data_IF_451856762505
#
_entry.id   IF_451856762505
#
_cell.length_a   1.000
_cell.length_b   1.000
_cell.length_c   1.000
_cell.angle_alpha   90.00
_cell.angle_beta   90.00
_cell.angle_gamma   90.00
#
_symmetry.space_group_name_H-M   'P 1'
#
loop_
_entity.id
_entity.type
_entity.pdbx_description
1 polymer ?
#
# COMPACT_ATOMS: atom_id res chain seq x y z
N UNK A 1 2.64 3.31 22.91
CA UNK A 1 1.55 4.47 22.16
C UNK A 1 1.70 4.56 20.71
N UNK A 2 0.40 3.86 19.85
CA UNK A 2 0.53 4.14 18.90
C UNK A 2 0.42 5.43 18.66
N UNK A 3 1.84 6.74 17.73
CA UNK A 3 1.21 7.63 16.87
C UNK A 3 0.00 7.90 16.22
N UNK A 4 -0.95 9.03 16.76
CA UNK A 4 -2.30 8.72 16.42
C UNK A 4 -2.14 9.66 14.58
N UNK A 5 -3.19 8.68 14.17
CA UNK A 5 -2.96 9.07 12.35
C UNK A 5 -2.96 10.78 12.06
N UNK A 6 -1.82 11.08 11.03
CA UNK A 6 -2.10 12.39 10.89
C UNK A 6 -2.67 12.24 9.73
N UNK A 7 -3.60 13.62 9.44
CA UNK A 7 -4.62 13.40 8.14
C UNK A 7 -3.78 14.72 7.47
N UNK A 8 -3.73 14.14 6.26
CA UNK A 8 -2.95 16.09 5.78
C UNK A 8 -4.03 15.77 4.13
N UNK A 9 -4.86 17.02 3.96
CA UNK A 9 -5.55 16.89 2.70
C UNK A 9 -5.41 18.02 2.00
N UNK A 10 -4.98 17.73 0.55
CA UNK A 10 -5.05 18.16 -1.12
C UNK A 10 -6.53 19.03 -1.08
N UNK A 11 -6.02 19.67 -2.38
CA UNK A 11 -7.02 20.52 -3.01
C UNK A 11 -7.83 19.54 -3.75
N UNK A 12 -7.09 18.69 -4.70
CA UNK A 12 -7.59 17.80 -6.01
C UNK A 12 -7.16 15.99 -5.80
N UNK A 13 -7.26 15.32 -6.78
CA UNK A 13 -6.73 14.22 -6.53
C UNK A 13 -5.41 14.58 -7.44
N UNK A 14 -5.73 15.07 -8.29
CA UNK A 14 -3.98 15.49 -9.43
C UNK A 14 -2.91 15.94 -8.03
N UNK A 15 -3.05 17.01 -7.54
CA UNK A 15 -2.15 17.64 -6.18
C UNK A 15 -1.86 16.56 -5.46
N UNK A 16 -3.05 16.03 -5.16
CA UNK A 16 -2.99 14.78 -4.05
C UNK A 16 -1.63 13.84 -4.66
N UNK A 17 -1.73 13.27 -5.91
CA UNK A 17 -0.65 12.71 -6.74
C UNK A 17 0.32 13.00 -6.55
N UNK A 18 0.80 14.25 -6.86
CA UNK A 18 2.22 14.87 -6.82
C UNK A 18 2.40 15.35 -5.36
N UNK A 19 1.82 15.63 -4.46
CA UNK A 19 2.35 15.00 -3.14
C UNK A 19 2.45 14.30 -2.61
N UNK A 20 2.22 12.92 -2.85
CA UNK A 20 1.88 12.02 -2.58
C UNK A 20 3.62 11.36 -3.01
N UNK A 21 4.03 11.37 -4.41
CA UNK A 21 5.14 11.82 -5.23
C UNK A 21 6.57 12.30 -4.23
N UNK A 22 5.84 13.58 -3.99
CA UNK A 22 7.25 14.10 -3.48
C UNK A 22 7.51 13.48 -1.93
N UNK A 23 6.92 13.43 -1.21
CA UNK A 23 6.57 12.27 0.21
C UNK A 23 7.71 10.97 -0.22
N UNK A 24 6.82 10.16 -1.15
CA UNK A 24 8.02 9.01 -1.56
C UNK A 24 9.38 9.19 -1.70
N UNK A 25 9.92 10.39 -2.64
CA UNK A 25 10.96 10.84 -3.24
C UNK A 25 11.59 10.94 -1.83
N UNK A 26 11.55 11.78 -1.32
CA UNK A 26 11.90 12.25 -0.19
C UNK A 26 12.31 10.94 0.96
N UNK A 27 11.19 10.54 1.36
CA UNK A 27 11.57 9.39 2.73
C UNK A 27 12.23 8.01 2.15
N UNK A 28 12.14 7.99 0.68
CA UNK A 28 13.09 6.78 0.02
C UNK A 28 14.53 7.57 0.31
N UNK A 29 14.96 8.85 -0.25
CA UNK A 29 16.08 9.39 -0.23
C UNK A 29 17.07 9.54 1.16
N UNK A 30 15.78 9.56 1.51
CA UNK A 30 16.53 9.76 3.50
C UNK A 30 16.88 8.50 4.14
N UNK A 31 15.58 7.53 3.81
CA UNK A 31 15.83 5.89 4.12
C UNK A 31 17.49 5.62 3.54
N UNK A 32 17.62 5.78 2.41
CA UNK A 32 18.80 4.90 1.10
C UNK A 32 19.96 5.92 2.11
N UNK A 33 20.12 7.27 2.40
CA UNK A 33 21.06 7.85 2.92
C UNK A 33 21.55 7.39 4.39
N UNK A 34 20.19 6.85 5.33
CA UNK A 34 20.02 6.91 6.73
C UNK A 34 21.31 5.04 6.80
N UNK A 35 20.90 4.28 5.86
CA UNK A 35 20.75 2.91 6.21
C UNK A 35 21.61 2.08 4.38
N UNK A 36 21.95 2.69 3.48
CA UNK A 36 22.08 1.86 1.94
C UNK A 36 21.09 2.17 0.99
N UNK A 37 20.00 1.59 1.84
CA UNK A 37 18.57 0.97 1.13
C UNK A 37 17.45 1.52 1.49
N UNK A 38 16.19 1.51 0.31
CA UNK A 38 14.94 1.58 1.06
C UNK A 38 14.76 0.29 0.80
N UNK A 39 13.36 0.74 1.53
CA UNK A 39 11.91 -0.69 0.80
C UNK A 39 10.44 0.43 1.03
N UNK A 40 9.69 -0.01 -0.33
CA UNK A 40 8.17 0.32 -0.66
C UNK A 40 7.22 -0.49 -0.92
N UNK A 41 6.22 -0.69 -0.21
CA UNK A 41 5.31 -1.42 -0.20
C UNK A 41 3.89 -1.16 -1.45
N UNK A 42 3.93 -0.91 -2.51
CA UNK A 42 3.19 -0.44 -3.26
C UNK A 42 1.27 -0.77 -3.57
N UNK A 43 0.48 0.15 -3.94
CA UNK A 43 -0.89 -0.02 -4.08
C UNK A 43 -1.30 -0.53 -5.44
N UNK A 44 -2.36 -0.63 -5.64
CA UNK A 44 -2.70 -0.47 -6.70
C UNK A 44 -4.25 0.73 -7.04
N UNK A 45 -4.71 0.75 -7.94
CA UNK A 45 -6.11 1.66 -8.14
C UNK A 45 -5.86 2.61 -8.77
N UNK A 46 -6.27 4.04 -9.06
CA UNK A 46 -6.50 4.66 -9.86
C UNK A 46 -5.22 6.10 -9.04
N UNK A 47 -5.34 6.08 -8.11
CA UNK A 47 -4.38 7.09 -7.14
C UNK A 47 -3.44 6.91 -6.92
N UNK A 48 -2.97 5.09 -6.56
CA UNK A 48 -1.68 4.44 -6.37
C UNK A 48 -1.30 4.70 -7.96
N UNK A 49 -1.72 4.58 -9.07
CA UNK A 49 -1.23 4.55 -10.41
C UNK A 49 -1.02 6.00 -10.53
N UNK A 50 -1.76 6.98 -9.88
CA UNK A 50 -1.70 8.71 -10.33
C UNK A 50 0.35 9.16 -9.89
N UNK A 51 0.20 8.55 -8.70
CA UNK A 51 1.10 8.99 -7.64
C UNK A 51 2.69 8.33 -8.59
N UNK A 52 2.68 6.86 -8.78
CA UNK A 52 3.61 6.65 -9.51
C UNK A 52 4.57 7.63 -10.67
N UNK A 53 2.77 7.54 -11.19
CA UNK A 53 3.06 8.57 -12.65
C UNK A 53 3.83 9.75 -12.30
N UNK A 54 3.62 10.56 -10.96
CA UNK A 54 3.85 11.86 -10.71
C UNK A 54 5.54 11.53 -10.28
N UNK A 55 5.37 10.29 -9.51
CA UNK A 55 6.78 9.75 -9.33
C UNK A 55 7.51 10.41 -10.55
N UNK A 56 7.64 9.27 -11.54
CA UNK A 56 8.48 9.44 -12.71
C UNK A 56 8.43 10.54 -13.43
N UNK A 57 7.68 11.55 -13.31
CA UNK A 57 7.56 13.22 -13.97
C UNK A 57 8.04 14.19 -12.90
N UNK A 58 8.63 13.68 -11.65
CA UNK A 58 9.49 14.60 -11.14
C UNK A 58 10.79 15.22 -11.34
N UNK A 59 11.21 15.80 -11.38
CA UNK A 59 12.75 16.34 -11.74
C UNK A 59 13.84 16.03 -10.20
N UNK A 60 13.15 15.27 -9.19
CA UNK A 60 13.94 14.90 -8.22
C UNK A 60 13.54 13.61 -8.24
N UNK A 61 12.97 12.38 -9.49
CA UNK A 61 13.30 10.92 -9.76
C UNK A 61 14.51 10.53 -9.54
N UNK A 62 15.34 11.06 -10.19
CA UNK A 62 16.62 11.00 -10.10
C UNK A 62 17.90 10.60 -8.74
N UNK A 63 16.99 11.65 -7.45
CA UNK A 63 17.83 11.75 -6.44
C UNK A 63 17.11 10.01 -5.75
N UNK A 64 16.77 9.32 -6.17
CA UNK A 64 16.46 8.02 -5.74
C UNK A 64 17.59 6.85 -6.48
N UNK A 65 18.40 5.93 -5.80
CA UNK A 65 19.11 4.83 -5.86
C UNK A 65 17.97 3.97 -5.91
N UNK A 66 17.46 3.69 -6.90
CA UNK A 66 16.30 2.76 -7.92
C UNK A 66 17.45 1.53 -7.73
N UNK A 67 17.89 1.05 -7.98
CA UNK A 67 18.83 -0.01 -7.91
C UNK A 67 19.11 -0.86 -6.10
N UNK A 68 18.65 0.89 -5.21
CA UNK A 68 18.79 -0.38 -4.03
C UNK A 68 17.57 0.06 -3.42
N UNK A 69 16.01 -0.09 -4.02
CA UNK A 69 15.01 -0.04 -3.28
C UNK A 69 14.67 -1.73 -3.55
N UNK A 70 14.21 -1.84 -2.40
CA UNK A 70 12.98 -3.26 -2.66
C UNK A 70 11.62 -2.95 -2.55
N UNK A 71 11.73 -3.68 -3.51
CA UNK A 71 9.76 -3.07 -4.01
C UNK A 71 9.11 -4.73 -3.84
N UNK A 72 7.74 -4.22 -3.49
CA UNK A 72 6.75 -5.07 -3.10
C UNK A 72 5.31 -4.30 -3.37
N UNK A 73 4.33 -5.25 -2.95
CA UNK A 73 2.80 -5.71 -3.34
C UNK A 73 1.85 -5.43 -1.68
N UNK A 74 1.15 -4.80 -1.63
CA UNK A 74 0.17 -5.23 -0.82
C UNK A 74 -0.89 -5.89 -1.01
N UNK A 75 -1.02 -5.95 -1.85
CA UNK A 75 -2.35 -7.37 -2.76
C UNK A 75 -2.24 -7.31 -4.25
N UNK A 76 -2.59 -8.01 -4.96
CA UNK A 76 -2.41 -8.50 -5.84
C UNK A 76 -3.71 -9.37 -6.47
N UNK A 77 -4.18 -9.11 -7.67
CA UNK A 77 -5.00 -10.10 -8.47
C UNK A 77 -4.39 -10.98 -8.75
N UNK A 78 -5.02 -12.44 -8.42
CA UNK A 78 -4.75 -13.29 -8.88
C UNK A 78 -5.20 -13.95 -10.12
N UNK A 79 -4.69 -13.12 -11.00
CA UNK A 79 -5.02 -13.60 -12.79
C UNK A 79 -3.76 -13.59 -13.88
N UNK A 80 -3.85 -13.85 -14.91
CA UNK A 80 -2.72 -14.10 -15.73
C UNK A 80 -1.64 -13.07 -15.49
N UNK A 81 -0.12 -13.70 -15.46
CA UNK A 81 0.82 -12.36 -15.54
C UNK A 81 0.46 -11.08 -16.58
N UNK A 82 0.07 -11.17 -17.65
CA UNK A 82 -0.01 -9.91 -18.42
C UNK A 82 -1.49 -9.25 -18.59
N UNK A 83 -2.25 -9.98 -17.86
CA UNK A 83 -3.88 -9.23 -17.38
C UNK A 83 -3.85 -7.73 -17.29
N UNK A 84 -4.62 -7.04 -17.08
CA UNK A 84 -4.35 -5.25 -17.24
C UNK A 84 -5.32 -4.97 -15.94
N UNK A 85 -5.44 -6.49 -15.67
CA UNK A 85 -6.02 -6.22 -14.40
C UNK A 85 -4.78 -6.53 -12.84
N UNK A 86 -3.39 -6.38 -13.50
CA UNK A 86 -2.42 -6.61 -12.26
C UNK A 86 -2.12 -5.45 -12.11
N UNK A 87 -1.64 -5.48 -10.64
CA UNK A 87 -1.62 -4.08 -9.87
C UNK A 87 0.30 -3.84 -10.37
N UNK A 88 0.85 -5.05 -10.49
CA UNK A 88 2.22 -5.39 -10.66
C UNK A 88 2.17 -4.67 -12.46
N UNK A 89 1.38 -4.87 -13.56
CA UNK A 89 1.35 -4.43 -14.66
C UNK A 89 1.74 -3.01 -14.64
N UNK A 90 0.14 -2.36 -14.11
CA UNK A 90 0.14 -1.24 -13.93
C UNK A 90 1.44 -0.20 -13.24
N UNK A 91 1.90 -0.86 -12.37
CA UNK A 91 3.16 0.00 -11.31
C UNK A 91 4.34 -0.10 -12.30
N UNK A 92 4.41 -1.10 -13.40
CA UNK A 92 5.52 -1.04 -14.13
C UNK A 92 5.29 0.19 -15.23
N UNK A 93 3.88 -0.42 -15.86
CA UNK A 93 3.68 0.96 -16.95
C UNK A 93 3.81 2.23 -15.94
N UNK A 94 3.30 2.66 -15.17
CA UNK A 94 3.35 3.78 -14.26
C UNK A 94 4.80 4.20 -14.09
N UNK A 95 5.76 3.15 -13.79
CA UNK A 95 6.71 4.11 -13.04
C UNK A 95 8.24 2.93 -13.41
N UNK A 96 7.94 1.40 -12.88
CA UNK A 96 9.39 0.50 -12.95
C UNK A 96 10.05 0.71 -14.09
N UNK A 97 9.07 0.71 -15.12
CA UNK A 97 9.69 0.53 -16.52
C UNK A 97 10.69 1.34 -17.26
N UNK A 98 10.55 2.59 -16.41
CA UNK A 98 11.24 4.09 -16.72
C UNK A 98 12.55 4.21 -15.77
N UNK A 99 12.54 3.53 -14.38
CA UNK A 99 13.79 3.46 -13.62
C UNK A 99 14.55 2.65 -13.81
N UNK A 100 15.84 2.80 -13.05
CA UNK A 100 16.72 1.65 -13.13
C UNK A 100 16.97 0.53 -12.00
N UNK A 101 15.30 -0.20 -11.82
CA UNK A 101 15.34 -1.11 -10.74
C UNK A 101 16.18 -2.35 -11.12
N UNK A 102 16.80 -3.10 -9.83
CA UNK A 102 17.35 -4.07 -9.92
C UNK A 102 16.42 -5.16 -9.50
N UNK A 103 15.89 -5.97 -10.82
CA UNK A 103 15.43 -7.25 -10.79
C UNK A 103 15.38 -7.96 -9.49
N UNK A 104 16.29 -8.10 -8.89
CA UNK A 104 16.11 -9.16 -7.57
C UNK A 104 15.64 -8.83 -6.56
N UNK A 105 15.22 -7.13 -6.78
CA UNK A 105 14.71 -6.61 -5.88
C UNK A 105 13.21 -6.32 -5.54
N UNK A 106 12.55 -6.71 -6.84
CA UNK A 106 11.13 -6.66 -7.39
C UNK A 106 10.38 -7.47 -7.12
N UNK A 107 9.67 -7.71 -5.95
CA UNK A 107 9.00 -8.93 -5.04
C UNK A 107 7.62 -8.80 -5.48
N UNK A 108 7.06 -9.49 -7.29
CA UNK A 108 5.92 -9.13 -7.00
C UNK A 108 5.03 -10.81 -6.72
N UNK A 109 3.68 -10.82 -6.44
CA UNK A 109 3.02 -11.56 -5.81
C UNK A 109 3.19 -12.77 -7.11
N UNK A 110 2.26 -13.81 -6.93
CA UNK A 110 2.18 -14.88 -7.74
C UNK A 110 1.34 -14.52 -8.64
N UNK A 111 0.73 -15.29 -9.72
CA UNK A 111 -0.30 -15.00 -10.69
C UNK A 111 -1.28 -17.23 -11.16
N UNK A 112 -1.96 -16.68 -11.66
CA UNK A 112 -2.51 -17.79 -12.17
C UNK A 112 -2.02 -18.32 -13.73
N UNK A 113 -1.57 -19.18 -13.29
CA UNK A 113 -0.88 -20.56 -14.37
C UNK A 113 1.07 -20.12 -14.19
N UNK A 114 0.80 -19.53 -13.03
CA UNK A 114 2.91 -19.29 -13.00
C UNK A 114 3.00 -20.61 -12.05
N UNK A 115 3.92 -20.65 -11.26
CA UNK A 115 5.01 -21.29 -10.13
C UNK A 115 4.01 -21.77 -9.45
N UNK A 116 3.22 -21.46 -9.29
CA UNK A 116 2.11 -21.52 -7.67
C UNK A 116 1.00 -22.61 -8.58
N UNK A 117 0.57 -22.73 -9.76
CA UNK A 117 -0.26 -23.19 -11.24
C UNK A 117 -1.56 -22.73 -10.71
N UNK A 118 -2.68 -22.94 -10.11
CA UNK A 118 -3.50 -21.56 -10.12
C UNK A 118 -4.34 -21.63 -9.13
N UNK A 119 -3.06 -22.16 -7.73
CA UNK A 119 -3.38 -22.08 -6.77
C UNK A 119 -3.24 -20.42 -5.72
N UNK A 120 -4.08 -19.68 -5.47
CA UNK A 120 -4.10 -18.62 -4.66
C UNK A 120 -3.05 -18.61 -3.50
N UNK A 121 -3.19 -19.99 -2.49
CA UNK A 121 -2.85 -19.93 -1.43
C UNK A 121 -1.15 -20.75 -1.26
N UNK A 122 -1.25 -21.45 -2.68
CA UNK A 122 0.42 -21.78 -2.60
C UNK A 122 1.09 -20.22 -2.92
N UNK A 123 0.63 -19.78 -3.69
CA UNK A 123 1.30 -18.12 -4.01
C UNK A 123 1.13 -17.51 -2.80
N UNK A 124 0.24 -17.05 -2.12
CA UNK A 124 -0.12 -16.38 -0.77
C UNK A 124 1.43 -16.90 0.34
N UNK A 125 1.44 -18.77 0.57
CA UNK A 125 2.50 -18.87 1.37
C UNK A 125 4.04 -18.34 0.42
N UNK A 126 4.07 -18.67 -0.63
CA UNK A 126 4.90 -18.43 -1.37
C UNK A 126 5.81 -16.87 -1.07
N UNK A 127 4.76 -15.99 -1.62
CA UNK A 127 5.22 -14.86 -1.17
C UNK A 127 5.37 -14.29 0.49
N UNK A 128 4.83 -15.07 1.81
CA UNK A 128 5.17 -15.32 2.99
C UNK A 128 6.43 -15.73 3.53
N UNK A 129 6.79 -16.72 2.44
CA UNK A 129 8.39 -17.12 2.34
C UNK A 129 9.31 -16.39 2.01
N UNK A 130 9.10 -15.29 0.64
CA UNK A 130 9.74 -14.50 0.48
C UNK A 130 9.85 -13.33 1.38
N UNK A 131 9.11 -12.74 2.03
CA UNK A 131 9.16 -12.06 3.24
C UNK A 131 10.17 -12.25 3.98
N UNK A 132 9.44 -13.37 4.29
CA UNK A 132 10.50 -13.75 5.87
C UNK A 132 12.12 -14.18 5.33
N UNK A 133 12.32 -14.96 4.31
CA UNK A 133 14.09 -14.52 4.00
C UNK A 133 14.55 -12.84 3.72
N UNK A 134 13.40 -12.31 3.82
CA UNK A 134 14.43 -10.90 3.35
C UNK A 134 13.54 -10.16 4.87
N UNK A 135 13.21 -10.68 6.06
CA UNK A 135 13.16 -10.37 7.32
C UNK A 135 14.47 -10.50 8.00
N UNK A 136 14.61 -9.16 8.58
CA UNK A 136 16.15 -9.24 9.73
C UNK A 136 15.82 -9.49 11.60
N UNK A 137 16.70 -9.99 11.82
CA UNK A 137 16.45 -10.19 13.31
C UNK A 137 16.04 -8.58 13.87
N UNK A 138 16.57 -7.81 13.63
CA UNK A 138 15.69 -5.92 14.04
C UNK A 138 14.27 -5.56 13.62
N UNK A 139 13.64 -6.71 12.76
CA UNK A 139 12.19 -6.65 12.19
C UNK A 139 11.39 -7.34 13.16
N UNK A 140 11.90 -7.86 14.31
CA UNK A 140 11.38 -8.84 15.57
C UNK A 140 9.85 -9.79 14.85
N UNK A 141 10.11 -10.15 13.67
CA UNK A 141 9.07 -10.85 12.93
C UNK A 141 9.60 -11.29 11.57
N UNK A 142 8.50 -12.31 10.91
CA UNK A 142 8.67 -12.64 9.56
C UNK A 142 8.64 -11.75 8.48
N UNK A 143 8.51 -10.63 8.61
CA UNK A 143 7.89 -9.78 8.00
C UNK A 143 8.98 -8.04 7.94
N UNK A 144 9.80 -7.82 6.57
CA UNK A 144 11.13 -6.98 6.68
C UNK A 144 9.84 -5.62 6.73
N UNK A 145 10.89 -4.41 8.02
CA UNK A 145 10.48 -3.35 8.39
C UNK A 145 10.48 -2.40 7.20
N UNK A 146 9.68 -2.36 6.51
CA UNK A 146 9.05 -1.55 5.15
C UNK A 146 9.36 -0.41 5.58
N UNK A 147 9.81 0.74 5.05
CA UNK A 147 9.70 1.96 5.20
C UNK A 147 8.51 2.84 4.98
N UNK A 148 8.05 2.32 3.54
CA UNK A 148 6.63 2.85 3.32
C UNK A 148 6.20 2.05 3.08
N UNK A 149 4.68 1.80 3.34
CA UNK A 149 3.74 0.99 2.76
C UNK A 149 2.64 1.42 2.38
N UNK A 150 2.23 1.98 1.01
CA UNK A 150 1.20 2.35 0.60
C UNK A 150 -0.27 1.98 0.33
N UNK A 151 -1.15 1.95 0.98
CA UNK A 151 -3.06 1.49 0.53
C UNK A 151 -3.49 2.51 0.09
N UNK A 152 -4.47 2.04 -0.86
CA UNK A 152 -5.59 3.03 -1.48
C UNK A 152 -6.79 2.06 -0.86
N UNK A 153 -8.12 3.65 -0.38
CA UNK A 153 -9.20 3.07 0.66
C UNK A 153 -10.70 2.64 -0.33
N UNK A 154 -10.82 1.49 0.01
CA UNK A 154 -11.93 1.20 -0.28
C UNK A 154 -13.38 2.06 -0.13
N UNK A 155 -14.55 2.27 -1.07
CA UNK A 155 -15.77 2.99 -0.52
C UNK A 155 -16.47 2.42 0.71
N UNK A 156 -16.40 1.26 0.74
CA UNK A 156 -16.48 -0.16 2.42
C UNK A 156 -15.27 0.11 3.15
N UNK A 157 -14.40 1.07 3.15
CA UNK A 157 -13.26 0.92 4.11
C UNK A 157 -12.28 -0.39 3.88
N UNK A 158 -12.37 -1.06 2.79
CA UNK A 158 -11.36 -2.07 2.94
C UNK A 158 -9.69 -1.40 2.46
N UNK A 159 -8.50 -2.07 2.83
CA UNK A 159 -7.57 -1.47 2.34
C UNK A 159 -6.82 -3.00 1.75
N UNK A 160 -5.71 -3.00 0.74
CA UNK A 160 -5.44 -3.96 0.22
C UNK A 160 -6.42 -4.90 -0.66
N UNK A 161 -6.93 -6.43 0.16
CA UNK A 161 -8.00 -6.77 -0.35
C UNK A 161 -8.43 -7.40 0.75
N UNK A 162 -8.13 -6.84 2.30
CA UNK A 162 -8.70 -7.36 3.33
C UNK A 162 -9.89 -5.95 3.77
N UNK A 163 -11.21 -7.22 2.81
CA UNK A 163 -12.59 -6.37 3.16
C UNK A 163 -13.29 -6.40 4.51
N UNK A 164 -14.49 -5.64 4.95
CA UNK A 164 -15.33 -5.48 5.84
C UNK A 164 -15.87 -7.41 6.26
N UNK A 165 -15.56 -7.69 7.28
CA UNK A 165 -16.13 -8.79 8.34
C UNK A 165 -15.11 -9.97 7.52
N UNK A 166 -14.58 -9.65 6.49
CA UNK A 166 -13.91 -11.03 5.54
C UNK A 166 -12.97 -12.18 6.38
N UNK A 167 -13.01 -13.36 5.75
CA UNK A 167 -11.90 -14.12 6.44
C UNK A 167 -10.29 -13.25 6.52
N UNK A 168 -9.89 -12.73 5.43
CA UNK A 168 -8.48 -11.59 5.48
C UNK A 168 -8.29 -11.12 6.39
N UNK A 169 -9.70 -10.63 7.04
CA UNK A 169 -9.70 -9.26 8.47
C UNK A 169 -9.08 -9.96 9.07
N UNK A 170 -9.74 -11.62 9.80
CA UNK A 170 -9.22 -12.46 11.32
C UNK A 170 -7.65 -13.05 10.76
N UNK A 171 -7.10 -13.03 9.80
CA UNK A 171 -5.52 -13.69 9.35
C UNK A 171 -5.14 -13.08 10.15
N UNK A 172 -4.07 -14.30 10.80
CA UNK A 172 -2.98 -13.97 11.80
C UNK A 172 -1.54 -14.48 10.86
N UNK A 173 -1.94 -14.78 10.02
CA UNK A 173 -0.68 -14.60 8.48
C UNK A 173 -0.60 -13.85 8.32
N UNK A 174 0.83 -13.86 7.53
CA UNK A 174 1.13 -12.26 6.90
C UNK A 174 1.09 -12.29 5.48
N UNK A 175 0.44 -13.24 5.25
CA UNK A 175 0.19 -13.07 3.61
C UNK A 175 -1.31 -14.07 3.55
N UNK A 176 -2.74 -14.02 2.66
CA UNK A 176 -3.56 -14.68 2.49
C UNK A 176 -4.30 -14.42 1.36
N UNK A 177 -4.64 -15.61 0.86
CA UNK A 177 -5.88 -15.78 -0.18
C UNK A 177 -6.91 -15.21 -0.22
N UNK A 178 -7.32 -14.54 -1.08
CA UNK A 178 -8.80 -13.87 -0.87
C UNK A 178 -9.51 -14.83 -2.31
N UNK A 179 -10.83 -15.39 -1.44
CA UNK A 179 -11.81 -15.70 -2.90
C UNK A 179 -12.47 -15.03 -2.20
N UNK A 180 -13.87 -14.93 -3.50
CA UNK A 180 -15.07 -14.39 -3.26
C UNK A 180 -14.68 -12.85 -3.34
N UNK A 181 -13.89 -12.13 -3.58
CA UNK A 181 -13.99 -10.82 -3.29
C UNK A 181 -15.16 -9.84 -4.14
N UNK A 182 -15.70 -8.36 -2.94
CA UNK A 182 -17.35 -8.39 -3.54
C UNK A 182 -16.78 -7.58 -4.89
N UNK A 183 -15.62 -7.32 -5.17
CA UNK A 183 -14.92 -6.26 -6.32
C UNK A 183 -13.96 -7.76 -7.55
N UNK A 184 -14.28 -7.40 -8.57
CA UNK A 184 -13.43 -8.00 -9.96
C UNK A 184 -12.52 -7.70 -9.45
N UNK A 185 -11.24 -8.74 -10.24
CA UNK A 185 -11.44 -10.13 -10.39
C UNK A 185 -11.79 -10.68 -8.85
N UNK A 186 -12.33 -11.94 -8.53
CA UNK A 186 -12.67 -11.98 -7.47
C UNK A 186 -11.79 -13.00 -6.38
N UNK A 187 -10.71 -13.58 -7.10
CA UNK A 187 -9.64 -13.82 -6.35
C UNK A 187 -8.39 -12.93 -6.15
N UNK A 188 -7.54 -13.20 -5.09
CA UNK A 188 -6.41 -12.23 -4.88
C UNK A 188 -5.55 -12.58 -3.55
N UNK A 189 -4.14 -12.09 -3.96
CA UNK A 189 -3.45 -12.30 -2.58
C UNK A 189 -3.03 -11.14 -1.82
N UNK A 190 -2.91 -11.16 -0.82
CA UNK A 190 -3.32 -9.72 -0.03
C UNK A 190 -2.06 -10.23 1.25
N UNK A 191 -1.47 -9.11 1.59
CA UNK A 191 -0.79 -8.61 3.10
C UNK A 191 -1.89 -8.78 4.01
N UNK A 192 -2.00 -9.41 5.47
CA UNK A 192 -2.65 -9.30 5.99
C UNK A 192 -2.46 -8.04 7.00
N UNK A 193 -3.47 -7.51 7.81
CA UNK A 193 -2.93 -6.51 8.76
C UNK A 193 -1.97 -6.76 9.84
N UNK A 194 -1.29 -8.02 9.89
CA UNK A 194 0.05 -8.25 10.35
C UNK A 194 0.83 -7.71 9.81
N UNK A 195 1.32 -8.40 8.55
CA UNK A 195 2.53 -7.72 7.70
C UNK A 195 1.89 -5.71 6.96
N UNK A 196 1.19 -5.68 7.36
CA UNK A 196 0.71 -3.99 7.05
C UNK A 196 1.38 -3.11 7.94
N UNK A 197 1.57 -3.88 9.41
CA UNK A 197 1.40 -2.97 11.04
C UNK A 197 3.08 -3.57 11.15
N UNK A 198 3.87 -4.13 10.27
CA UNK A 198 5.20 -4.24 10.17
C UNK A 198 5.44 -3.13 9.68
N UNK A 199 5.04 -2.25 9.18
CA UNK A 199 6.23 -1.22 8.31
C UNK A 199 6.08 0.21 9.02
N UNK A 200 7.27 0.39 9.13
CA UNK A 200 7.45 2.05 9.68
C UNK A 200 6.34 3.13 9.48
N UNK A 201 6.19 3.48 8.05
CA UNK A 201 5.56 4.52 7.93
C UNK A 201 4.08 3.42 7.13
N UNK A 202 2.83 3.80 7.47
CA UNK A 202 1.74 3.21 6.28
C UNK A 202 1.14 4.84 6.07
N UNK A 203 0.79 4.77 4.68
CA UNK A 203 -0.16 5.51 4.49
C UNK A 203 -1.30 5.47 3.87
N UNK A 204 -2.18 5.82 3.96
CA UNK A 204 -3.72 5.61 2.94
C UNK A 204 -3.82 6.63 2.49
N UNK A 205 -4.02 6.66 0.70
CA UNK A 205 -4.16 7.29 -0.17
C UNK A 205 -5.29 7.05 -0.79
N UNK A 206 -6.12 8.18 -0.37
CA UNK A 206 -7.52 8.20 -1.14
C UNK A 206 -7.86 9.43 -1.71
N UNK A 207 -8.92 9.45 -2.77
CA UNK A 207 -9.38 10.66 -3.50
C UNK A 207 -11.12 10.06 -3.95
N UNK A 208 -12.01 11.26 -4.07
CA UNK A 208 -13.14 10.95 -4.17
C UNK A 208 -14.12 10.96 -3.24
N UNK A 209 -15.31 11.64 -3.82
CA UNK A 209 -16.31 11.61 -2.67
C UNK A 209 -16.77 10.22 -1.90
N UNK A 210 -16.75 9.05 -2.76
CA UNK A 210 -17.14 7.65 -2.20
C UNK A 210 -16.18 7.35 -1.60
N UNK A 211 -15.30 7.95 -0.80
CA UNK A 211 -14.30 7.67 0.36
C UNK A 211 -14.44 8.38 1.32
N UNK A 212 -15.34 9.16 1.27
CA UNK A 212 -15.47 10.30 2.74
C UNK A 212 -16.01 9.51 3.97
N UNK A 213 -17.57 9.00 3.56
CA UNK A 213 -17.59 7.71 4.54
C UNK A 213 -16.67 6.59 5.45
N UNK A 214 -15.76 6.06 4.52
CA UNK A 214 -15.07 5.01 4.98
C UNK A 214 -14.00 5.67 5.52
N UNK A 215 -13.41 7.21 5.42
CA UNK A 215 -12.33 7.63 5.71
C UNK A 215 -12.93 8.30 7.35
N UNK A 216 -13.83 8.58 7.34
CA UNK A 216 -14.45 8.91 8.74
C UNK A 216 -14.70 8.27 9.41
N UNK A 217 -15.31 7.21 9.55
CA UNK A 217 -15.70 5.53 10.48
C UNK A 217 -13.68 4.95 10.54
N UNK A 218 -13.24 5.27 9.57
CA UNK A 218 -11.91 4.73 10.21
C UNK A 218 -10.65 5.75 11.39
N UNK A 219 -11.16 6.95 11.13
CA UNK A 219 -10.29 7.65 11.78
C UNK A 219 -11.32 8.37 12.88
N UNK A 220 -12.52 7.69 13.01
CA UNK A 220 -13.28 7.94 14.28
C UNK A 220 -13.47 6.88 15.34
N UNK A 221 -12.78 5.94 15.12
CA UNK A 221 -11.98 4.92 16.38
C UNK A 221 -13.18 3.72 16.21
N UNK A 222 -13.75 3.23 14.45
CA UNK A 222 -14.24 2.32 14.26
C UNK A 222 -13.36 1.00 14.17
N UNK A 223 -13.51 -0.12 14.36
CA UNK A 223 -13.04 -1.62 14.82
C UNK A 223 -12.36 -2.52 12.93
N UNK A 224 -11.40 -2.96 13.00
CA UNK A 224 -10.63 -2.98 11.86
C UNK A 224 -11.56 -4.59 11.34
N UNK A 225 -12.43 -4.88 11.75
CA UNK A 225 -13.13 -5.81 11.58
C UNK A 225 -14.16 -5.32 10.69
N UNK A 226 -14.74 -4.26 11.04
CA UNK A 226 -15.29 -3.28 10.47
C UNK A 226 -14.85 -2.31 9.10
N UNK A 227 -13.97 -2.26 9.35
CA UNK A 227 -13.05 -0.69 8.71
C UNK A 227 -11.88 -1.59 8.86
N UNK A 228 -11.57 -2.02 7.60
CA UNK A 228 -10.26 -2.70 7.92
C UNK A 228 -8.92 -1.22 7.98
N UNK A 229 -9.48 -0.46 7.48
CA UNK A 229 -8.60 0.73 6.93
C UNK A 229 -8.05 1.45 8.51
N UNK A 230 -9.07 1.22 9.25
CA UNK A 230 -9.04 1.69 10.93
C UNK A 230 -7.50 1.01 11.68
N UNK A 231 -7.31 -0.72 11.22
CA UNK A 231 -6.15 -1.26 11.49
C UNK A 231 -5.10 -1.09 10.98
N UNK A 232 -4.70 -0.16 9.68
CA UNK A 232 -3.77 -0.04 8.60
C UNK A 232 -3.11 1.34 9.67
N UNK A 233 -2.04 0.58 10.78
CA UNK A 233 -1.05 1.44 11.42
C UNK A 233 0.22 1.39 11.36
N UNK A 234 1.39 2.56 11.01
CA UNK A 234 2.37 1.97 11.24
C UNK A 234 3.37 2.08 12.33
N UNK A 235 4.49 1.71 12.18
CA UNK A 235 5.08 1.34 14.07
C UNK A 235 5.48 2.76 14.21
N UNK A 236 6.15 3.59 13.36
CA UNK A 236 6.28 5.28 13.66
C UNK A 236 5.34 5.80 13.40
N UNK A 237 4.86 6.28 12.05
CA UNK A 237 4.04 7.24 11.38
C UNK A 237 2.92 6.26 10.46
N UNK A 238 1.59 7.04 10.72
CA UNK A 238 0.19 6.29 10.04
C UNK A 238 -0.22 8.03 9.60
N UNK A 239 -0.03 8.21 7.83
CA UNK A 239 -0.13 9.19 6.95
C UNK A 239 -1.89 8.75 6.58
N UNK A 240 -3.29 9.56 6.75
CA UNK A 240 -4.16 10.35 5.81
C UNK A 240 -4.00 10.68 4.72
N UNK A 241 -3.60 10.44 3.50
CA UNK A 241 -3.00 11.68 2.64
C UNK A 241 -4.52 11.38 1.38
N UNK A 242 -5.52 12.99 1.49
CA UNK A 242 -6.75 12.95 1.16
C UNK A 242 -6.51 13.92 0.41
N UNK A 243 -8.04 13.74 -0.86
CA UNK A 243 -8.27 15.40 -1.41
C UNK A 243 -9.66 15.57 -0.65
N UNK A 244 -10.20 16.72 -0.72
CA UNK A 244 -11.36 17.52 -0.53
C UNK A 244 -12.39 16.90 -0.27
N UNK A 245 -12.41 15.81 -1.76
CA UNK A 245 -13.94 15.45 -1.50
C UNK A 245 -13.49 14.04 -0.97
N UNK A 246 -13.08 13.22 -0.57
CA UNK A 246 -12.49 12.38 0.51
C UNK A 246 -12.74 12.57 1.95
N UNK A 247 -12.05 13.61 2.13
CA UNK A 247 -11.61 13.93 3.36
C UNK A 247 -13.24 15.36 3.93
N UNK A 248 -14.35 15.07 3.15
CA UNK A 248 -15.34 15.60 3.30
C UNK A 248 -16.44 15.39 4.10
N UNK A 249 -16.42 14.19 4.81
CA UNK A 249 -17.28 13.48 6.08
C UNK A 249 -16.61 13.47 7.27
N UNK A 250 -15.27 14.04 7.43
CA UNK A 250 -14.16 14.03 8.50
C UNK A 250 -14.82 15.05 9.56
N UNK A 251 -15.04 14.63 10.92
CA UNK A 251 -15.31 15.24 12.14
C UNK A 251 -14.38 16.63 12.38
N UNK A 252 -15.50 18.02 12.47
CA UNK A 252 -15.06 19.18 12.56
C UNK A 252 -13.30 19.52 13.71
N UNK A 253 -13.42 18.82 14.66
CA UNK A 253 -12.18 18.41 15.54
C UNK A 253 -11.47 17.57 15.52
N UNK A 254 -10.78 16.95 13.91
CA UNK A 254 -10.18 15.88 13.87
C UNK A 254 -9.03 17.00 13.44
N UNK A 255 -7.89 16.93 13.82
CA UNK A 255 -6.67 17.67 13.40
C UNK A 255 -5.92 17.35 12.35
N UNK A 256 -5.74 18.19 11.32
CA UNK A 256 -5.98 18.19 9.95
C UNK A 256 -5.05 19.07 9.57
N UNK A 257 -4.01 18.74 8.66
CA UNK A 257 -3.14 19.94 7.91
C UNK A 257 -3.64 19.92 6.71
N UNK A 258 -4.34 20.87 6.12
CA UNK A 258 -4.91 21.44 5.03
C UNK A 258 -3.61 22.01 4.09
N UNK A 259 -3.70 21.64 2.51
CA UNK A 259 -2.25 22.37 1.66
C UNK A 259 -3.58 23.36 1.00
N UNK A 260 -2.87 24.61 0.48
CA UNK A 260 -3.68 25.73 0.23
C UNK A 260 -4.33 25.70 -1.17
#
# INVERSE_FOLDING_TARGET
MSAGAEVIVHRDAGLLAKAVAARIITRLVDAQASKGSASLVLTGGGIGGAALRAVRESPAVEAVDWRRLDIWWGDERFVARDSDDRNEKAAREALLDHVDVDPARVFAMGWAGGEDDNDPDAAASRYAETLASRARPEDHGPVPRFDILLLGLGPEGHVASIFPESPAAYEERTVAAVRNCPKPPPTRVTMTQVAIQSANEVWVVAAGGEKADAARLALSGAGPLQVPAAGAVGRARTLWLLDRAAASALPPGLNRISSP
#
